data_IF_981771706083
#
_entry.id   IF_981771706083
#
_cell.length_a   1.000
_cell.length_b   1.000
_cell.length_c   1.000
_cell.angle_alpha   90.00
_cell.angle_beta   90.00
_cell.angle_gamma   90.00
#
_symmetry.space_group_name_H-M   'P 1'
#
loop_
_entity.id
_entity.type
_entity.pdbx_description
1 polymer ?
#
# COMPACT_ATOMS: atom_id res chain seq x y z
N UNK A 1 31.10 19.41 -0.41
CA UNK A 1 30.49 17.95 -0.81
C UNK A 1 29.92 17.26 -0.19
N UNK A 2 28.87 17.07 -0.82
CA UNK A 2 27.49 16.28 -0.11
C UNK A 2 27.41 14.65 -0.21
N UNK A 3 27.67 14.26 1.04
CA UNK A 3 27.73 12.63 0.66
C UNK A 3 26.53 12.22 0.92
N UNK A 4 25.81 11.66 -0.21
CA UNK A 4 24.51 10.95 -0.18
C UNK A 4 24.50 9.36 0.53
N UNK A 5 24.85 8.79 1.68
CA UNK A 5 24.71 7.73 2.32
C UNK A 5 23.26 6.85 1.68
N UNK A 6 23.77 6.24 0.53
CA UNK A 6 22.65 5.40 0.92
C UNK A 6 22.35 4.09 1.35
N UNK A 7 21.08 4.11 2.46
CA UNK A 7 21.18 3.51 3.77
C UNK A 7 20.24 2.07 2.73
N UNK A 8 21.03 0.77 2.81
CA UNK A 8 20.12 -0.34 2.32
C UNK A 8 19.01 -0.69 3.59
N UNK A 9 17.82 -0.43 3.55
CA UNK A 9 17.09 -0.76 4.73
C UNK A 9 16.71 -2.11 4.18
N UNK A 10 16.71 -3.09 4.66
CA UNK A 10 16.00 -4.82 4.25
C UNK A 10 14.64 -4.13 4.53
N UNK A 11 14.03 -5.03 3.64
CA UNK A 11 12.06 -4.32 3.68
C UNK A 11 11.72 -4.75 4.74
N UNK A 12 11.42 -4.08 5.85
CA UNK A 12 9.78 -3.68 6.10
C UNK A 12 8.89 -4.03 5.51
N UNK A 13 7.45 -4.50 6.18
CA UNK A 13 5.97 -4.04 5.17
C UNK A 13 6.23 -3.08 5.07
N UNK A 14 5.94 -2.10 3.99
CA UNK A 14 6.49 -0.72 3.42
C UNK A 14 5.26 0.51 4.36
N UNK A 15 4.83 -0.05 5.26
CA UNK A 15 3.50 0.72 5.87
C UNK A 15 3.18 -0.03 6.96
N UNK A 16 4.20 0.81 8.22
CA UNK A 16 3.26 0.10 9.84
C UNK A 16 2.41 0.60 10.41
N UNK A 17 2.12 1.86 9.91
CA UNK A 17 1.19 2.84 9.71
C UNK A 17 0.08 3.14 9.22
N UNK A 18 -0.50 2.50 8.02
CA UNK A 18 -1.68 2.53 7.01
C UNK A 18 -2.98 3.00 7.99
N UNK A 19 -3.03 4.27 7.62
CA UNK A 19 -4.20 5.10 7.92
C UNK A 19 -6.00 4.86 7.57
N UNK A 20 -5.19 4.97 6.27
CA UNK A 20 -6.11 4.80 5.26
C UNK A 20 -5.99 3.92 4.11
N UNK A 21 -6.86 3.10 3.44
CA UNK A 21 -6.50 2.41 2.54
C UNK A 21 -7.53 2.62 1.17
N UNK A 22 -7.40 3.50 0.09
CA UNK A 22 -7.87 3.11 -0.89
C UNK A 22 -7.95 2.78 -2.43
N UNK A 23 -8.78 1.86 -2.85
CA UNK A 23 -8.67 1.01 -3.79
C UNK A 23 -9.65 1.76 -4.79
N UNK A 24 -9.62 1.48 -6.09
CA UNK A 24 -10.62 2.54 -7.15
C UNK A 24 -10.01 1.33 -8.36
N UNK A 25 -11.54 0.83 -8.61
CA UNK A 25 -11.33 0.03 -9.89
C UNK A 25 -12.49 0.82 -10.81
N UNK A 26 -12.16 0.91 -11.79
CA UNK A 26 -12.66 1.52 -13.14
C UNK A 26 -12.66 0.34 -14.09
N UNK A 27 -14.02 0.28 -14.68
CA UNK A 27 -14.05 -0.60 -15.97
C UNK A 27 -13.81 -0.07 -17.01
N UNK A 28 -12.91 -1.16 -17.92
CA UNK A 28 -12.33 -0.82 -19.05
C UNK A 28 -13.19 -1.42 -20.14
N UNK A 29 -12.93 -1.20 -21.26
CA UNK A 29 -13.48 -1.38 -22.81
C UNK A 29 -12.85 -3.34 -22.54
N UNK A 30 -13.28 -4.02 -23.37
CA UNK A 30 -12.90 -5.09 -23.47
C UNK A 30 -12.78 -6.06 -22.10
N UNK A 31 -14.12 -5.96 -21.41
CA UNK A 31 -13.86 -6.65 -20.05
C UNK A 31 -12.53 -6.58 -18.79
N UNK A 32 -11.83 -5.42 -19.20
CA UNK A 32 -10.87 -5.31 -18.45
C UNK A 32 -10.88 -4.07 -17.23
N UNK A 33 -10.14 -4.13 -15.98
CA UNK A 33 -10.22 -3.37 -15.16
C UNK A 33 -9.27 -2.43 -14.51
N UNK A 34 -9.11 -1.35 -14.49
CA UNK A 34 -7.75 -0.52 -14.05
C UNK A 34 -8.10 -0.60 -12.17
N UNK A 35 -7.08 -0.75 -11.47
CA UNK A 35 -6.92 -0.72 -10.41
C UNK A 35 -5.94 0.36 -9.89
N UNK A 36 -6.47 0.75 -9.23
CA UNK A 36 -5.48 2.20 -8.66
C UNK A 36 -5.61 1.99 -6.89
N UNK A 37 -4.41 1.53 -6.40
CA UNK A 37 -4.18 1.54 -4.79
C UNK A 37 -3.75 2.82 -4.31
N UNK A 38 -3.84 3.43 -3.06
CA UNK A 38 -3.04 4.29 -2.35
C UNK A 38 -2.94 4.02 -0.90
N UNK A 39 -2.25 4.15 -0.25
CA UNK A 39 -2.06 4.32 1.04
C UNK A 39 -1.88 5.07 1.28
N UNK A 40 -2.56 6.01 2.62
CA UNK A 40 -2.50 7.49 3.19
C UNK A 40 -1.60 6.81 4.38
N UNK A 41 -0.80 7.73 5.19
CA UNK A 41 -0.05 7.24 6.34
C UNK A 41 0.33 8.64 6.87
N UNK A 42 0.65 8.48 8.03
CA UNK A 42 1.23 9.79 9.06
C UNK A 42 2.26 10.10 8.94
N UNK A 43 2.90 11.27 8.21
CA UNK A 43 3.86 11.20 8.21
C UNK A 43 4.95 12.05 10.16
N UNK A 44 6.01 11.06 10.48
CA UNK A 44 6.44 10.66 11.77
C UNK A 44 7.03 12.20 11.86
N UNK A 45 7.80 12.90 11.39
CA UNK A 45 8.42 14.08 11.76
C UNK A 45 7.15 15.41 11.52
N UNK A 46 6.25 14.93 10.27
CA UNK A 46 5.13 16.51 10.37
C UNK A 46 3.75 16.06 11.00
N UNK A 47 3.25 16.39 11.44
CA UNK A 47 1.68 16.16 11.29
C UNK A 47 1.00 16.61 10.19
N UNK A 48 0.83 15.84 9.20
CA UNK A 48 0.44 15.57 7.96
C UNK A 48 0.36 14.26 7.63
N UNK A 49 -0.71 13.82 6.30
CA UNK A 49 -1.45 12.51 5.98
C UNK A 49 -0.65 13.01 4.37
N UNK A 50 0.26 11.73 4.20
CA UNK A 50 0.24 10.94 3.58
C UNK A 50 0.29 10.02 1.94
N UNK A 51 -0.36 10.55 0.77
CA UNK A 51 -0.95 9.24 0.12
C UNK A 51 0.65 8.71 -0.68
N UNK A 52 0.68 7.41 -0.40
CA UNK A 52 1.36 6.36 -1.33
C UNK A 52 0.88 5.97 -2.09
N UNK A 53 1.65 5.42 -3.66
CA UNK A 53 1.13 4.95 -4.39
C UNK A 53 1.73 3.46 -3.90
N UNK A 54 0.15 2.50 -3.94
CA UNK A 54 0.56 1.16 -3.74
C UNK A 54 0.53 0.38 -4.50
N UNK A 55 -0.35 0.28 -5.68
CA UNK A 55 -0.30 -0.28 -7.08
C UNK A 55 -1.43 0.64 -7.97
N UNK A 56 -0.92 0.76 -9.37
CA UNK A 56 -1.67 0.98 -10.73
C UNK A 56 -1.61 0.41 -11.94
N UNK A 57 -2.29 -1.01 -11.52
CA UNK A 57 -2.28 -2.05 -12.85
C UNK A 57 -3.81 -2.22 -13.10
N UNK A 58 -3.80 -3.05 -14.54
CA UNK A 58 -4.89 -3.30 -15.14
C UNK A 58 -4.53 -4.72 -15.28
N UNK A 59 -6.35 -4.92 -14.80
CA UNK A 59 -6.50 -6.43 -14.54
C UNK A 59 -7.58 -7.18 -15.43
N UNK A 60 -7.67 -8.35 -16.03
CA UNK A 60 -8.76 -9.11 -16.74
C UNK A 60 -10.04 -9.63 -15.87
N UNK A 61 -9.96 -9.74 -15.13
CA UNK A 61 -10.79 -10.39 -13.44
C UNK A 61 -11.22 -9.42 -12.30
N UNK A 62 -11.72 -9.90 -11.40
CA UNK A 62 -11.97 -9.86 -9.98
C UNK A 62 -10.86 -10.26 -9.16
N UNK A 63 -10.79 -12.04 -10.00
CA UNK A 63 -9.87 -13.12 -8.86
C UNK A 63 -7.84 -12.45 -9.00
N UNK A 64 -8.10 -11.29 -10.05
CA UNK A 64 -6.53 -11.00 -10.46
C UNK A 64 -6.68 -9.51 -9.28
N UNK A 65 -7.99 -8.85 -9.67
CA UNK A 65 -7.73 -7.14 -8.21
C UNK A 65 -7.99 -7.94 -6.71
N UNK A 66 -8.48 -9.35 -6.56
CA UNK A 66 -8.06 -9.69 -5.22
C UNK A 66 -7.14 -10.03 -4.94
N UNK A 67 -6.48 -11.24 -6.07
CA UNK A 67 -4.75 -11.10 -5.84
C UNK A 67 -3.95 -10.54 -5.37
N UNK A 68 -4.17 -9.07 -6.21
CA UNK A 68 -3.26 -8.27 -6.23
C UNK A 68 -3.43 -7.17 -4.94
N UNK A 69 -4.55 -7.41 -4.55
CA UNK A 69 -4.84 -6.87 -3.56
C UNK A 69 -4.06 -7.55 -2.00
N UNK A 70 -4.50 -8.83 -2.08
CA UNK A 70 -3.60 -9.59 -1.18
C UNK A 70 -1.84 -9.98 -0.83
N UNK A 71 -1.26 -9.46 -2.10
CA UNK A 71 0.05 -9.23 -2.86
C UNK A 71 0.56 -8.31 -1.83
N UNK A 72 -0.08 -6.70 -2.41
CA UNK A 72 0.15 -5.42 -2.03
C UNK A 72 0.02 -5.31 -0.60
N UNK A 73 -0.86 -5.09 -0.27
CA UNK A 73 -1.64 -5.14 0.97
C UNK A 73 -1.73 -6.00 2.15
N UNK A 74 0.13 -6.11 2.46
CA UNK A 74 0.22 -7.56 3.67
C UNK A 74 -0.30 -6.91 4.60
N UNK A 75 -1.92 -7.85 4.85
CA UNK A 75 -2.10 -7.55 6.47
C UNK A 75 -1.62 -7.71 7.79
N UNK A 76 -0.51 -7.08 8.08
CA UNK A 76 -0.03 -7.58 9.41
C UNK A 76 -1.12 -7.59 10.51
N UNK A 77 -1.48 -9.05 10.87
CA UNK A 77 -2.63 -8.68 12.05
C UNK A 77 -1.74 -7.83 13.20
N UNK A 78 -2.44 -7.08 13.96
CA UNK A 78 -1.94 -6.75 15.20
C UNK A 78 -2.39 -7.52 16.11
N UNK A 79 -1.62 -8.53 16.77
CA UNK A 79 -1.87 -9.50 17.42
C UNK A 79 -1.65 -8.90 18.92
N UNK A 80 -3.20 -8.48 19.08
CA UNK A 80 -3.70 -8.34 20.33
C UNK A 80 -2.49 -8.25 21.63
N UNK A 81 -1.72 -7.79 21.68
CA UNK A 81 -0.89 -7.81 23.25
C UNK A 81 -1.81 -7.75 24.56
N UNK A 82 -2.20 -9.18 24.45
CA UNK A 82 -2.51 -9.44 25.98
C UNK A 82 -1.90 -9.28 26.70
N UNK A 83 -2.09 -8.23 28.34
CA UNK A 83 -1.84 -8.65 29.73
C UNK A 83 -0.26 -8.85 29.67
N UNK A 84 0.42 -7.48 30.45
CA UNK A 84 1.16 -7.92 31.56
C UNK A 84 1.25 -6.27 32.13
#
# INVERSE_FOLDING_TARGET
MLDIQVSAYPARPPYSSIEFLRIELVPLAGGHVAVQMTATTVDEHVPQLLDQEVASEKVSSIDDVLSLIRTRVAFVPRLNSKEQ
#
